data_IF_641252783838
#
_entry.id   IF_641252783838
#
_cell.length_a   1.000
_cell.length_b   1.000
_cell.length_c   1.000
_cell.angle_alpha   90.00
_cell.angle_beta   90.00
_cell.angle_gamma   90.00
#
_symmetry.space_group_name_H-M   'P 1'
#
loop_
_entity.id
_entity.type
_entity.pdbx_description
1 polymer ?
#
# COMPACT_ATOMS: atom_id res chain seq x y z
N UNK A 1 4.61 -3.69 -0.20
CA UNK A 1 5.68 -3.79 0.64
C UNK A 1 5.35 -2.42 2.14
N UNK A 2 5.19 -1.07 1.42
CA UNK A 2 5.40 -0.36 2.42
C UNK A 2 4.50 0.19 2.89
N UNK A 3 3.11 -0.12 2.46
CA UNK A 3 1.41 -0.01 3.01
C UNK A 3 1.82 -1.17 4.31
N UNK A 4 2.53 -2.17 3.96
CA UNK A 4 2.33 -3.32 5.01
C UNK A 4 3.30 -3.25 6.24
N UNK A 5 4.29 -2.55 6.01
CA UNK A 5 5.12 -2.30 6.91
C UNK A 5 5.13 -1.17 7.77
N UNK A 6 4.25 0.10 7.49
CA UNK A 6 3.61 1.02 8.29
C UNK A 6 2.56 0.29 8.86
N UNK A 7 1.20 -0.59 8.48
CA UNK A 7 0.63 -1.16 9.37
C UNK A 7 0.89 -2.10 10.14
N UNK A 8 1.73 -3.06 10.08
CA UNK A 8 2.36 -3.48 11.12
C UNK A 8 2.82 -3.07 12.37
N UNK A 9 3.55 -1.67 11.89
CA UNK A 9 4.14 -0.51 12.66
C UNK A 9 3.13 0.31 13.60
N UNK A 10 1.62 0.23 12.81
CA UNK A 10 0.89 1.39 14.42
C UNK A 10 -0.38 0.14 13.88
N UNK A 11 -0.54 -1.19 13.97
CA UNK A 11 -1.28 -2.12 14.74
C UNK A 11 -1.38 -2.48 15.74
N UNK A 12 -2.29 -2.14 16.96
CA UNK A 12 -2.10 -2.50 18.35
C UNK A 12 -2.44 -3.86 18.33
N UNK A 13 -3.51 -4.72 17.60
CA UNK A 13 -4.00 -6.11 18.04
C UNK A 13 -3.50 -7.29 16.81
N UNK A 14 -1.73 -6.72 16.63
CA UNK A 14 -1.33 -7.53 15.36
C UNK A 14 -2.27 -8.52 14.57
N UNK A 15 -2.50 -7.68 13.68
CA UNK A 15 -3.73 -7.90 12.64
C UNK A 15 -3.98 -6.88 11.84
N UNK A 16 -3.44 -6.92 10.47
CA UNK A 16 -3.49 -6.14 9.45
C UNK A 16 -3.78 -6.81 8.37
N UNK A 17 -4.95 -6.36 7.39
CA UNK A 17 -5.25 -6.33 5.97
C UNK A 17 -5.33 -5.37 5.16
N UNK A 18 -5.34 -6.10 3.66
CA UNK A 18 -5.96 -5.59 2.36
C UNK A 18 -6.69 -6.04 1.76
N UNK A 19 -7.83 -5.05 0.92
CA UNK A 19 -8.89 -5.52 0.57
C UNK A 19 -8.66 -5.16 -1.15
N UNK A 20 -8.17 -5.88 -1.73
CA UNK A 20 -7.83 -5.99 -3.46
C UNK A 20 -8.95 -6.12 -4.13
N UNK A 21 -9.19 -5.04 -5.35
CA UNK A 21 -10.21 -5.48 -6.30
C UNK A 21 -9.76 -6.24 -7.03
N UNK A 22 -9.59 -7.06 -8.66
CA UNK A 22 -9.48 -7.57 -9.67
C UNK A 22 -8.50 -8.43 -9.19
N UNK A 23 -8.27 -9.48 -9.21
CA UNK A 23 -7.69 -10.94 -9.01
C UNK A 23 -6.55 -11.17 -10.30
N UNK A 24 -5.35 -10.78 -10.44
CA UNK A 24 -4.59 -10.86 -12.03
C UNK A 24 -2.96 -10.16 -10.92
N UNK A 25 -2.30 -11.06 -11.25
CA UNK A 25 -0.71 -11.14 -11.31
C UNK A 25 -0.03 -9.83 -10.40
N UNK A 26 -0.11 -8.79 -11.09
CA UNK A 26 0.13 -7.38 -10.34
C UNK A 26 -0.63 -6.97 -8.89
N UNK A 27 -1.51 -7.73 -8.82
CA UNK A 27 -2.60 -7.33 -7.59
C UNK A 27 -2.12 -8.64 -6.63
N UNK A 28 -1.89 -9.85 -7.11
CA UNK A 28 -1.81 -10.53 -6.24
C UNK A 28 0.06 -10.36 -5.75
N UNK A 29 1.06 -9.56 -6.38
CA UNK A 29 2.02 -8.75 -6.28
C UNK A 29 2.18 -8.11 -5.20
N UNK A 30 0.92 -6.85 -5.20
CA UNK A 30 0.60 -6.10 -4.18
C UNK A 30 -0.18 -6.67 -3.02
N UNK A 31 -0.54 -7.73 -2.88
CA UNK A 31 -0.84 -8.50 -1.65
C UNK A 31 -0.03 -9.25 -0.91
N UNK A 32 0.76 -9.83 -1.65
CA UNK A 32 2.44 -10.78 -1.20
C UNK A 32 3.25 -9.51 -0.60
N UNK A 33 3.23 -8.61 -1.62
CA UNK A 33 4.34 -7.04 -0.66
C UNK A 33 3.52 -6.79 0.32
N UNK A 34 2.39 -6.65 0.66
CA UNK A 34 1.67 -6.59 1.44
C UNK A 34 2.06 -7.04 2.74
N UNK A 35 1.79 -8.81 2.66
CA UNK A 35 2.48 -9.10 3.86
C UNK A 35 3.66 -9.42 4.04
N UNK A 36 4.73 -9.44 2.91
CA UNK A 36 6.41 -8.90 3.33
C UNK A 36 6.59 -8.12 4.27
N UNK A 37 5.97 -7.10 3.73
CA UNK A 37 6.47 -6.07 4.68
C UNK A 37 5.83 -5.64 5.79
N UNK A 38 4.53 -6.58 6.26
CA UNK A 38 4.32 -6.58 7.31
C UNK A 38 4.90 -7.21 8.50
N UNK A 39 5.01 -8.82 7.71
CA UNK A 39 5.80 -10.00 8.67
C UNK A 39 7.56 -9.00 8.80
N UNK A 40 7.88 -8.60 7.62
CA UNK A 40 9.34 -7.78 8.13
C UNK A 40 9.89 -7.19 9.40
N UNK A 41 8.19 -6.16 9.67
CA UNK A 41 8.39 -5.35 10.42
C UNK A 41 8.21 -6.50 12.04
N UNK A 42 6.70 -7.13 11.74
CA UNK A 42 6.59 -8.15 13.00
C UNK A 42 6.67 -9.17 12.32
N UNK A 43 7.16 -10.72 12.33
CA UNK A 43 7.10 -11.72 11.48
C UNK A 43 6.06 -12.63 12.09
N UNK A 44 5.18 -12.10 13.64
CA UNK A 44 4.13 -12.72 13.89
C UNK A 44 3.40 -12.03 13.62
N UNK A 45 2.74 -10.86 13.23
CA UNK A 45 1.49 -10.45 12.69
C UNK A 45 0.57 -11.50 11.72
N UNK A 46 -0.69 -11.40 12.00
CA UNK A 46 -1.64 -11.55 11.17
C UNK A 46 -2.40 -11.09 10.09
N UNK A 47 -2.35 -11.66 8.99
CA UNK A 47 -1.64 -10.85 7.49
C UNK A 47 -3.40 -10.96 6.63
N UNK A 48 -4.27 -10.20 6.76
CA UNK A 48 -5.59 -10.86 5.55
C UNK A 48 -5.44 -10.27 4.32
N UNK A 49 -5.50 -11.21 3.07
CA UNK A 49 -5.54 -10.52 1.94
C UNK A 49 -7.04 -11.13 1.47
N UNK A 50 -7.96 -10.09 1.00
CA UNK A 50 -9.36 -10.57 0.32
C UNK A 50 -9.14 -10.02 -1.09
N UNK A 51 -9.85 -10.25 -2.13
CA UNK A 51 -10.23 -9.56 -3.61
C UNK A 51 -11.53 -9.76 -3.38
N UNK A 52 -12.00 -8.79 -3.73
CA UNK A 52 -13.69 -7.95 -4.47
C UNK A 52 -13.67 -8.23 -5.66
N UNK A 53 -13.06 -8.74 -6.60
CA UNK A 53 -13.13 -9.27 -7.86
C UNK A 53 -13.88 -7.79 -8.64
N UNK A 54 -13.91 -6.51 -8.36
CA UNK A 54 -14.19 -5.28 -8.73
C UNK A 54 -13.21 -4.32 -8.48
N UNK A 55 -13.23 -3.63 -8.92
CA UNK A 55 -12.21 -2.35 -8.78
C UNK A 55 -13.50 -1.15 -8.17
N UNK A 56 -14.09 -1.11 -8.34
CA UNK A 56 -15.65 -0.39 -8.04
C UNK A 56 -16.84 -0.66 -7.51
N UNK A 57 -16.75 -1.87 -6.85
CA UNK A 57 -18.02 -2.58 -6.10
C UNK A 57 -17.32 -1.57 -4.96
N UNK A 58 -18.30 -0.92 -4.19
CA UNK A 58 -18.13 -0.11 -2.93
C UNK A 58 -18.57 -0.93 -2.09
N UNK A 59 -19.66 -2.01 -2.13
CA UNK A 59 -20.51 -2.95 -1.01
C UNK A 59 -20.25 -3.92 -0.64
N UNK A 60 -18.96 -4.81 -1.76
CA UNK A 60 -18.22 -5.61 -1.67
C UNK A 60 -16.85 -5.12 -1.14
N UNK A 61 -16.51 -4.18 -1.39
CA UNK A 61 -15.38 -4.05 -0.73
C UNK A 61 -15.54 -3.28 0.97
N UNK A 62 -16.42 -2.90 1.07
CA UNK A 62 -16.76 -2.95 2.69
C UNK A 62 -17.32 -3.88 3.38
N UNK A 63 -18.16 -4.88 3.01
CA UNK A 63 -18.22 -6.61 3.18
C UNK A 63 -16.94 -7.26 3.65
N UNK A 64 -16.05 -7.03 2.80
CA UNK A 64 -15.19 -7.76 3.10
C UNK A 64 -14.02 -7.17 3.81
N UNK A 65 -14.09 -6.34 4.22
CA UNK A 65 -13.37 -5.45 5.40
C UNK A 65 -14.23 -5.19 6.71
N UNK A 66 -14.95 -5.49 6.44
CA UNK A 66 -16.19 -5.64 7.69
C UNK A 66 -15.98 -6.91 8.54
N UNK A 67 -15.72 -8.24 7.35
CA UNK A 67 -15.28 -9.70 7.82
C UNK A 67 -13.50 -9.53 8.31
N UNK A 68 -12.90 -8.70 8.31
CA UNK A 68 -11.47 -8.70 8.80
C UNK A 68 -12.05 -8.15 10.02
N UNK A 69 -12.21 -7.01 9.51
CA UNK A 69 -12.50 -5.97 11.55
C UNK A 69 -13.20 -6.91 12.53
N UNK A 70 -14.33 -7.95 12.09
CA UNK A 70 -14.82 -8.97 13.12
C UNK A 70 -13.93 -10.07 13.23
N UNK A 71 -12.68 -10.11 12.19
CA UNK A 71 -11.46 -11.17 12.80
C UNK A 71 -10.35 -10.79 13.31
N UNK A 72 -10.46 -9.07 13.91
CA UNK A 72 -9.42 -8.19 14.52
C UNK A 72 -8.76 -7.70 13.57
N UNK A 73 -8.85 -7.73 12.41
CA UNK A 73 -7.55 -6.25 11.87
C UNK A 73 -8.28 -4.80 12.07
N UNK A 74 -6.99 -4.68 12.88
CA UNK A 74 -7.04 -2.88 12.73
C UNK A 74 -6.10 -1.77 12.44
N UNK A 75 -5.75 -2.31 11.26
CA UNK A 75 -5.04 -1.26 10.16
C UNK A 75 -5.95 -2.02 8.34
N UNK A 76 -6.20 -1.47 8.08
CA UNK A 76 -6.48 -1.62 6.33
C UNK A 76 -5.44 -1.56 5.51
N UNK A 77 -5.71 -1.85 4.21
CA UNK A 77 -5.08 -1.08 2.84
C UNK A 77 -6.45 -1.84 1.71
N UNK A 78 -5.96 -0.53 0.85
CA UNK A 78 -7.22 -0.55 0.16
C UNK A 78 -6.32 -1.07 -1.71
N UNK A 79 -6.40 -1.65 -2.43
CA UNK A 79 -5.82 -1.73 -3.73
C UNK A 79 -7.16 -1.64 -4.48
N UNK A 80 -7.91 -0.88 -4.52
CA UNK A 80 -9.29 -0.76 -5.12
C UNK A 80 -9.67 0.36 -5.48
N UNK A 81 -9.91 0.92 -6.73
CA UNK A 81 -10.41 1.81 -7.49
C UNK A 81 -11.74 2.68 -6.60
N UNK A 82 -12.48 2.90 -6.91
CA UNK A 82 -14.11 3.80 -5.93
C UNK A 82 -13.97 2.77 -5.29
N UNK A 83 -13.79 1.26 -5.61
CA UNK A 83 -14.19 0.55 -3.74
C UNK A 83 -13.48 1.04 -2.70
N UNK A 84 -12.31 1.33 -3.00
CA UNK A 84 -11.43 2.04 -1.63
C UNK A 84 -12.95 3.16 -0.79
N UNK A 85 -13.91 3.65 -1.09
CA UNK A 85 -14.91 4.36 -0.29
C UNK A 85 -15.66 3.59 0.43
N UNK A 86 -15.68 2.30 0.75
CA UNK A 86 -16.59 0.99 1.54
C UNK A 86 -15.54 0.80 2.25
N UNK A 87 -14.05 0.58 1.64
CA UNK A 87 -13.05 0.36 2.98
C UNK A 87 -12.77 1.20 3.73
N UNK A 88 -12.97 2.51 3.32
CA UNK A 88 -12.94 3.51 4.54
C UNK A 88 -14.01 3.74 5.49
N UNK A 89 -15.02 3.38 4.87
CA UNK A 89 -16.25 3.70 5.49
C UNK A 89 -16.35 2.43 6.81
N UNK A 90 -15.66 1.15 6.31
CA UNK A 90 -16.53 0.42 7.26
C UNK A 90 -14.61 0.92 8.21
N UNK A 91 -13.59 1.32 7.95
CA UNK A 91 -12.84 1.36 9.03
C UNK A 91 -13.31 2.35 9.38
N UNK A 92 -13.80 3.52 9.30
CA UNK A 92 -14.30 4.26 10.09
C UNK A 92 -15.81 4.53 11.22
N UNK A 93 -16.50 3.63 11.04
CA UNK A 93 -17.42 2.76 11.03
C UNK A 93 -17.01 2.46 12.66
N UNK A 94 -15.89 1.52 12.68
CA UNK A 94 -15.48 0.96 13.62
C UNK A 94 -14.03 1.54 14.41
N UNK A 95 -13.48 2.60 14.11
CA UNK A 95 -12.40 3.68 14.63
C UNK A 95 -11.40 2.44 14.07
N UNK A 96 -10.98 2.15 12.94
CA UNK A 96 -10.09 1.67 12.43
C UNK A 96 -9.35 2.61 11.44
N UNK A 97 -7.96 2.01 11.16
CA UNK A 97 -7.32 3.04 10.31
C UNK A 97 -7.27 2.40 8.70
N UNK A 98 -6.89 2.87 8.19
CA UNK A 98 -6.67 2.67 6.19
C UNK A 98 -5.30 3.39 6.21
N UNK A 99 -4.52 2.28 5.37
CA UNK A 99 -3.39 3.45 4.28
C UNK A 99 -3.77 3.14 3.06
N UNK A 100 -3.78 4.40 2.88
CA UNK A 100 -3.80 5.03 1.08
C UNK A 100 -2.96 4.13 0.04
N UNK A 101 -3.47 3.82 -1.27
CA UNK A 101 -2.79 3.53 -2.45
C UNK A 101 -2.86 3.86 -3.55
N UNK A 102 -1.72 3.94 -4.36
CA UNK A 102 -1.28 4.84 -5.77
C UNK A 102 -1.28 6.41 -5.49
N UNK A 103 -2.21 6.47 -5.22
CA UNK A 103 -2.14 8.32 -4.82
C UNK A 103 -1.89 8.50 -3.38
N UNK A 104 -2.30 10.05 -2.96
CA UNK A 104 -2.11 10.64 -1.48
C UNK A 104 -3.73 10.47 -1.25
N UNK A 105 -3.92 9.79 -1.00
CA UNK A 105 -5.91 9.34 -0.26
C UNK A 105 -5.86 10.39 1.21
N UNK A 106 -5.09 11.00 2.02
CA UNK A 106 -5.44 11.47 3.03
C UNK A 106 -6.45 12.19 3.02
N UNK A 107 -6.88 12.69 1.87
CA UNK A 107 -8.14 13.96 1.88
C UNK A 107 -9.28 12.65 1.74
N UNK A 108 -9.46 11.99 1.55
CA UNK A 108 -10.31 11.38 1.54
C UNK A 108 -11.39 10.84 2.73
N UNK A 109 -10.41 10.64 3.87
CA UNK A 109 -10.07 10.33 5.73
C UNK A 109 -9.46 11.01 6.32
N UNK A 110 -9.23 12.35 6.56
CA UNK A 110 -7.93 12.25 7.03
C UNK A 110 -7.80 12.07 8.58
N UNK A 111 -8.91 11.66 9.63
CA UNK A 111 -8.86 10.82 10.50
C UNK A 111 -8.49 9.33 10.25
N UNK A 112 -8.73 8.99 9.22
CA UNK A 112 -8.56 7.26 8.96
C UNK A 112 -7.53 7.13 8.46
N UNK A 113 -6.88 8.06 7.38
CA UNK A 113 -5.53 7.50 6.45
C UNK A 113 -4.64 9.18 7.03
N UNK A 114 -3.85 7.78 7.58
CA UNK A 114 -2.51 8.77 8.52
C UNK A 114 -0.86 8.57 7.37
N UNK A 115 -1.26 7.69 6.31
CA UNK A 115 -0.32 7.46 5.31
C UNK A 115 -1.07 6.77 3.79
N UNK A 116 0.02 7.01 3.04
CA UNK A 116 -0.45 6.73 1.21
C UNK A 116 0.91 6.03 0.99
N UNK A 117 0.81 4.37 0.01
CA UNK A 117 1.58 4.32 -0.57
C UNK A 117 1.36 4.81 -1.96
N UNK A 118 2.12 5.73 -2.47
CA UNK A 118 2.31 6.08 -3.37
C UNK A 118 3.16 5.04 -5.01
N UNK A 119 1.91 4.86 -5.68
CA UNK A 119 2.66 4.54 -7.11
C UNK A 119 2.00 5.64 -8.15
N UNK A 120 3.11 6.54 -8.43
CA UNK A 120 3.48 7.23 -9.90
C UNK A 120 3.06 6.87 -11.05
N UNK A 121 1.92 6.11 -11.42
CA UNK A 121 2.00 6.43 -12.81
C UNK A 121 2.11 6.88 -13.84
N UNK A 122 2.09 8.01 -13.28
CA UNK A 122 1.71 9.68 -14.37
C UNK A 122 3.34 9.82 -14.63
N UNK A 123 4.23 9.41 -13.80
CA UNK A 123 5.89 9.82 -13.96
C UNK A 123 6.06 8.94 -15.10
N UNK A 124 5.80 7.15 -15.08
CA UNK A 124 5.82 7.02 -16.27
C UNK A 124 5.21 7.06 -17.69
N UNK A 125 3.84 7.72 -17.58
CA UNK A 125 3.57 8.09 -18.92
C UNK A 125 4.00 9.42 -19.41
N UNK A 126 4.67 10.05 -18.29
CA UNK A 126 5.44 11.53 -18.64
C UNK A 126 6.69 11.09 -19.50
N UNK A 127 7.25 10.14 -18.94
CA UNK A 127 8.67 9.81 -19.13
C UNK A 127 8.69 8.82 -20.83
N UNK A 128 7.03 7.99 -21.34
CA UNK A 128 7.29 7.61 -22.38
C UNK A 128 6.82 8.65 -23.71
N UNK A 129 5.78 9.68 -22.96
CA UNK A 129 5.61 10.75 -24.25
C UNK A 129 6.66 11.75 -23.98
N UNK A 130 7.74 11.73 -23.32
CA UNK A 130 8.87 12.62 -23.61
C UNK A 130 10.18 12.04 -24.58
N UNK A 131 9.89 10.91 -24.51
CA UNK A 131 11.01 10.00 -25.44
C UNK A 131 10.47 9.78 -27.03
N UNK A 132 8.92 9.44 -27.40
CA UNK A 132 8.79 9.93 -28.11
C UNK A 132 8.99 11.46 -28.64
N UNK A 133 8.64 12.82 -28.14
CA UNK A 133 8.69 13.77 -28.10
C UNK A 133 10.42 14.37 -29.08
N UNK A 134 11.52 13.36 -28.04
CA UNK A 134 12.83 13.18 -28.02
C UNK A 134 13.13 12.29 -29.00
N UNK A 135 12.13 11.71 -29.82
CA UNK A 135 12.42 10.54 -31.02
C UNK A 135 13.60 9.08 -30.29
N UNK A 136 13.17 9.57 -29.07
CA UNK A 136 14.12 7.86 -28.35
C UNK A 136 13.01 7.04 -28.09
N UNK A 137 11.82 7.33 -28.10
CA UNK A 137 10.54 5.78 -27.79
C UNK A 137 11.39 4.36 -28.31
N UNK A 138 11.43 3.81 -27.33
CA UNK A 138 12.11 2.60 -27.71
C UNK A 138 10.68 1.00 -27.22
N UNK A 139 9.95 0.38 -28.14
CA UNK A 139 9.36 -0.94 -27.68
C UNK A 139 9.42 -1.72 -26.22
N UNK A 140 10.11 -1.26 -25.15
CA UNK A 140 10.81 -2.23 -24.36
C UNK A 140 10.49 -1.89 -22.69
N UNK A 141 10.32 -2.89 -21.67
CA UNK A 141 9.50 -2.74 -20.57
C UNK A 141 10.49 -2.01 -19.88
N UNK A 142 10.19 -1.22 -19.09
CA UNK A 142 10.59 -0.22 -18.46
C UNK A 142 9.92 -0.23 -16.51
N UNK A 143 11.30 -0.99 -16.02
CA UNK A 143 11.17 -0.86 -14.51
C UNK A 143 10.93 0.35 -14.24
N UNK A 144 9.66 -0.04 -13.34
CA UNK A 144 9.35 1.75 -12.24
C UNK A 144 9.16 1.33 -11.05
N UNK A 145 9.83 0.91 -9.99
CA UNK A 145 10.24 1.01 -8.82
C UNK A 145 10.78 2.09 -8.20
N UNK A 146 10.50 2.12 -6.58
CA UNK A 146 11.16 2.92 -5.57
C UNK A 146 12.82 3.59 -5.95
N UNK A 147 13.11 2.88 -6.60
CA UNK A 147 14.74 2.97 -7.23
C UNK A 147 14.41 4.53 -8.22
N UNK A 148 13.38 3.92 -9.11
CA UNK A 148 13.33 5.02 -9.64
C UNK A 148 12.13 6.37 -9.52
N UNK A 149 11.97 6.25 -8.26
CA UNK A 149 11.01 7.12 -7.83
C UNK A 149 9.27 7.22 -7.62
N UNK A 150 9.09 5.98 -8.43
CA UNK A 150 7.70 5.62 -9.19
C UNK A 150 7.17 5.13 -7.73
N UNK A 151 7.19 3.99 -7.25
CA UNK A 151 6.91 4.09 -5.62
C UNK A 151 7.32 5.08 -4.49
N UNK A 152 6.92 5.73 -3.56
CA UNK A 152 6.81 6.71 -2.79
C UNK A 152 6.04 6.68 -1.69
N UNK A 153 6.82 7.18 -0.69
CA UNK A 153 5.97 7.73 0.92
C UNK A 153 4.83 8.77 1.02
N UNK A 154 3.88 8.73 1.24
CA UNK A 154 3.49 10.06 1.30
C UNK A 154 3.48 10.40 2.42
N UNK A 155 3.28 12.21 2.81
CA UNK A 155 3.09 12.76 4.38
C UNK A 155 3.00 11.71 5.25
N UNK A 156 3.56 11.43 6.54
CA UNK A 156 2.97 11.17 7.64
C UNK A 156 2.28 11.94 8.48
N UNK A 157 0.55 11.81 8.30
CA UNK A 157 -0.45 12.90 8.46
C UNK A 157 -0.60 12.29 10.31
N UNK A 158 -1.92 12.34 10.33
CA UNK A 158 -2.44 11.95 11.69
C UNK A 158 -3.00 10.80 12.14
N UNK A 159 -2.58 10.13 13.67
CA UNK A 159 -2.49 9.24 14.28
C UNK A 159 -3.59 9.41 15.11
N UNK A 160 -4.74 8.73 15.18
CA UNK A 160 -5.37 9.44 16.22
C UNK A 160 -5.60 11.03 16.60
N UNK A 161 -5.40 11.47 15.89
CA UNK A 161 -5.22 13.28 16.24
C UNK A 161 -3.97 13.61 16.75
N UNK A 162 -3.22 12.79 16.41
CA UNK A 162 -1.72 12.85 16.79
C UNK A 162 -0.73 13.10 15.83
N UNK A 163 0.03 13.66 15.79
CA UNK A 163 1.36 13.34 14.11
C UNK A 163 1.18 12.03 14.91
N UNK A 164 2.06 11.59 13.19
CA UNK A 164 2.64 9.88 13.42
C UNK A 164 3.60 9.99 14.50
N UNK A 165 4.30 9.51 15.77
CA UNK A 165 5.32 9.53 15.82
C UNK A 165 6.67 9.63 15.18
N UNK A 166 7.46 10.02 15.18
CA UNK A 166 8.79 10.17 14.82
C UNK A 166 9.64 9.35 14.63
N UNK A 167 9.05 7.77 15.70
CA UNK A 167 10.26 6.64 15.34
C UNK A 167 9.82 5.57 14.22
N UNK A 168 8.09 5.27 14.16
CA UNK A 168 7.21 5.26 12.77
C UNK A 168 7.82 5.76 11.74
N UNK A 169 7.95 7.34 11.35
CA UNK A 169 8.44 8.17 10.61
C UNK A 169 9.40 7.59 9.92
N UNK A 170 10.57 7.07 11.07
CA UNK A 170 12.01 7.17 11.13
C UNK A 170 11.91 5.63 10.35
N UNK A 171 11.97 4.50 11.26
CA UNK A 171 11.76 3.46 10.33
C UNK A 171 11.17 2.89 9.26
N UNK A 172 9.94 4.15 8.65
CA UNK A 172 9.27 3.64 7.30
C UNK A 172 10.57 4.56 6.21
N UNK A 173 11.43 4.85 6.77
CA UNK A 173 12.38 5.99 5.94
C UNK A 173 13.19 4.96 5.58
N UNK A 174 13.69 4.37 6.78
CA UNK A 174 15.27 3.15 6.89
C UNK A 174 14.83 2.03 5.52
N UNK A 175 13.21 1.49 6.08
CA UNK A 175 12.07 0.52 5.41
C UNK A 175 12.42 1.22 3.94
N UNK A 176 11.98 2.04 3.38
CA UNK A 176 12.18 2.74 2.23
C UNK A 176 13.23 2.75 1.23
N UNK A 177 14.62 3.29 2.39
CA UNK A 177 15.57 3.59 1.93
C UNK A 177 16.62 2.55 1.38
N UNK A 178 16.18 1.03 2.34
CA UNK A 178 16.37 -0.08 1.76
C UNK A 178 15.71 -0.81 0.79
N UNK A 179 14.54 -0.94 0.53
CA UNK A 179 14.30 -0.47 -0.79
C UNK A 179 14.91 0.18 -2.30
N UNK A 180 15.06 1.11 -2.06
CA UNK A 180 15.63 1.88 -3.25
C UNK A 180 16.75 1.79 -3.19
N UNK A 181 18.01 1.16 -2.60
CA UNK A 181 19.29 1.25 -2.15
C UNK A 181 19.64 -0.48 -2.75
N UNK A 182 18.15 -1.29 -2.89
CA UNK A 182 18.44 -2.80 -3.23
C UNK A 182 18.79 -3.93 -2.10
N UNK A 183 19.03 -3.26 -0.66
CA UNK A 183 19.56 -4.38 0.42
C UNK A 183 18.14 -5.17 0.99
N UNK A 184 17.48 -4.75 1.44
CA UNK A 184 16.10 -5.81 1.39
C UNK A 184 15.56 -6.57 0.08
N UNK A 185 16.20 -6.28 -1.06
CA UNK A 185 16.24 -7.22 -2.26
C UNK A 185 17.00 -8.44 -1.94
N UNK A 186 18.10 -7.96 -1.49
CA UNK A 186 19.41 -8.37 -1.39
C UNK A 186 19.46 -9.66 -0.41
N UNK A 187 18.47 -9.31 0.53
CA UNK A 187 17.96 -9.78 2.00
C UNK A 187 17.36 -11.30 1.78
N UNK A 188 16.00 -10.85 0.72
CA UNK A 188 15.36 -11.46 0.28
C UNK A 188 14.01 -11.42 1.24
N UNK A 189 14.07 -9.95 1.85
CA UNK A 189 13.05 -9.85 2.56
C UNK A 189 11.93 -9.04 1.33
N UNK A 190 11.97 -8.31 0.40
CA UNK A 190 11.40 -8.05 -0.85
C UNK A 190 11.13 -9.30 -1.37
N UNK A 191 9.92 -9.71 -1.62
CA UNK A 191 9.36 -10.54 -2.38
C UNK A 191 9.59 -10.63 -4.09
N UNK A 192 10.06 -11.67 -4.81
CA UNK A 192 10.30 -11.05 -6.45
C UNK A 192 8.44 -10.86 -6.85
N UNK A 193 8.51 -10.04 -7.57
CA UNK A 193 7.41 -9.75 -8.89
C UNK A 193 7.71 -10.84 -9.67
N UNK A 194 6.27 -10.58 -10.17
CA UNK A 194 6.06 -11.66 -11.53
C UNK A 194 6.53 -11.25 -12.70
N UNK A 195 7.39 -9.99 -12.85
CA UNK A 195 7.93 -9.22 -14.22
C UNK A 195 9.36 -9.29 -13.68
N UNK A 196 9.73 -10.44 -12.72
CA UNK A 196 11.22 -9.99 -12.56
C UNK A 196 11.67 -11.97 -13.02
#
# INVERSE_FOLDING_TARGET
FVAGAFSALVSKNNAVGIVNGQKFPPVEDAGKGFEAGAKYVNPDIDVRVAYTDSWTDIQKAYEASLGMIEAGVDVLSSNCSDGVAGVVQAAQENDILVTGYIGDQHELAPDTIPFSSIQDIGMLIYAGIEDVINGNFKAEVIPGGAAQGVIGLSPFYQLNGEEVPQEIQNRMKEIYEGIVDGSLKASGDLPASVFE
#
